data_IF_951176735689
#
_entry.id   IF_951176735689
#
_cell.length_a   1.000
_cell.length_b   1.000
_cell.length_c   1.000
_cell.angle_alpha   90.00
_cell.angle_beta   90.00
_cell.angle_gamma   90.00
#
_symmetry.space_group_name_H-M   'P 1'
#
loop_
_entity.id
_entity.type
_entity.pdbx_description
1 polymer ?
#
# COMPACT_ATOMS: atom_id res chain seq x y z
N UNK A 1 2.70 7.46 27.50
CA UNK A 1 4.03 8.38 27.65
C UNK A 1 4.96 8.10 26.26
N UNK A 2 6.32 8.76 26.77
CA UNK A 2 7.24 8.65 26.18
C UNK A 2 7.93 7.58 25.57
N UNK A 3 7.92 7.22 27.43
CA UNK A 3 8.56 5.34 27.42
C UNK A 3 7.61 4.17 26.97
N UNK A 4 6.38 4.43 26.75
CA UNK A 4 5.37 3.88 26.18
C UNK A 4 5.53 3.14 24.61
N UNK A 5 5.49 4.89 24.00
CA UNK A 5 5.72 5.17 22.36
C UNK A 5 6.88 4.07 22.04
N UNK A 6 8.30 4.41 22.90
CA UNK A 6 9.81 4.11 22.63
C UNK A 6 9.82 2.18 22.77
N UNK A 7 9.08 2.26 23.74
CA UNK A 7 8.64 0.57 24.02
C UNK A 7 8.19 -0.10 22.92
N UNK A 8 6.59 0.93 22.23
CA UNK A 8 5.90 0.13 21.28
C UNK A 8 7.02 0.35 19.65
N UNK A 9 7.73 1.18 19.62
CA UNK A 9 8.02 0.95 18.40
C UNK A 9 9.43 0.25 18.73
N UNK A 10 10.01 0.13 19.61
CA UNK A 10 10.92 -1.71 20.02
C UNK A 10 10.34 -2.99 19.12
N UNK A 11 9.22 -2.81 19.90
CA UNK A 11 8.48 -3.97 19.49
C UNK A 11 7.85 -4.43 18.02
N UNK A 12 7.98 -3.20 17.49
CA UNK A 12 6.78 -3.10 16.06
C UNK A 12 8.76 -3.42 14.92
N UNK A 13 9.98 -2.68 15.51
CA UNK A 13 11.19 -3.09 15.38
C UNK A 13 11.47 -4.64 15.00
N UNK A 14 11.49 -4.90 16.53
CA UNK A 14 11.54 -6.52 16.26
C UNK A 14 10.76 -7.61 15.50
N UNK A 15 9.45 -7.28 15.21
CA UNK A 15 8.80 -7.57 14.32
C UNK A 15 9.12 -7.71 13.15
N UNK A 16 9.76 -6.88 12.30
CA UNK A 16 10.20 -6.15 11.08
C UNK A 16 11.66 -6.47 10.95
N UNK A 17 12.00 -6.94 11.89
CA UNK A 17 13.27 -7.61 12.10
C UNK A 17 13.57 -9.24 11.69
N UNK A 18 12.30 -9.97 12.94
CA UNK A 18 12.35 -11.28 12.15
C UNK A 18 11.69 -11.63 11.27
N UNK A 19 10.63 -11.12 10.96
CA UNK A 19 9.71 -11.18 9.77
C UNK A 19 10.25 -11.46 8.12
N UNK A 20 9.96 -12.62 7.46
CA UNK A 20 10.37 -13.11 6.61
C UNK A 20 9.51 -12.75 5.06
N UNK A 21 8.60 -12.47 5.72
CA UNK A 21 7.22 -12.04 4.15
C UNK A 21 6.45 -10.50 4.69
N UNK A 22 7.79 -9.68 5.14
CA UNK A 22 6.92 -8.01 5.08
C UNK A 22 6.17 -7.76 4.26
N UNK A 23 4.84 -7.15 3.94
CA UNK A 23 3.98 -6.19 3.38
C UNK A 23 3.71 -4.73 3.95
N UNK A 24 4.37 -3.24 2.83
CA UNK A 24 3.62 -2.44 3.80
C UNK A 24 2.41 -1.94 3.16
N UNK A 25 1.36 -1.93 4.07
CA UNK A 25 0.01 -1.27 3.91
C UNK A 25 -0.02 0.33 4.01
N UNK A 26 0.03 0.98 3.13
CA UNK A 26 0.60 2.81 2.74
C UNK A 26 -1.18 3.18 2.75
N UNK A 27 -1.33 4.26 3.28
CA UNK A 27 -2.86 5.06 3.39
C UNK A 27 -2.60 6.36 2.78
N UNK A 28 -3.80 7.13 3.11
CA UNK A 28 -3.77 8.56 3.07
C UNK A 28 -3.20 9.27 3.80
N UNK A 29 -3.10 8.67 5.21
CA UNK A 29 -1.84 9.39 6.47
C UNK A 29 -0.67 9.66 5.54
N UNK A 30 0.50 8.73 4.62
CA UNK A 30 1.15 8.67 4.60
C UNK A 30 1.69 9.73 3.46
N UNK A 31 0.55 10.16 2.44
CA UNK A 31 0.71 11.12 1.71
C UNK A 31 0.06 12.50 1.77
N UNK A 32 -0.39 12.64 3.43
CA UNK A 32 -0.86 14.10 4.28
C UNK A 32 0.57 14.03 5.17
N UNK A 33 1.25 13.56 5.46
CA UNK A 33 2.02 13.56 6.79
C UNK A 33 3.54 14.54 5.54
N UNK A 34 3.70 15.51 6.50
CA UNK A 34 5.46 16.04 6.29
C UNK A 34 5.93 15.12 5.77
N UNK A 35 7.32 14.81 4.73
CA UNK A 35 8.17 14.07 4.56
C UNK A 35 7.60 12.74 4.67
N UNK A 36 6.29 11.99 4.37
CA UNK A 36 5.81 10.90 4.96
C UNK A 36 6.38 9.95 3.35
N UNK A 37 5.83 10.28 2.20
CA UNK A 37 6.94 9.41 0.86
C UNK A 37 7.74 9.10 1.12
N UNK A 38 8.95 10.20 1.62
CA UNK A 38 10.43 9.70 1.26
C UNK A 38 10.49 8.86 2.61
N UNK A 39 10.11 9.07 3.60
CA UNK A 39 10.34 7.96 4.81
C UNK A 39 9.73 6.89 4.47
N UNK A 40 8.36 6.73 4.04
CA UNK A 40 8.40 5.25 3.50
C UNK A 40 9.42 4.53 2.36
N UNK A 41 9.40 5.45 1.57
CA UNK A 41 10.15 5.22 0.68
C UNK A 41 11.94 4.49 1.68
N UNK A 42 12.44 5.40 2.50
CA UNK A 42 13.54 4.91 3.23
C UNK A 42 13.37 3.99 3.86
N UNK A 43 12.37 3.49 4.83
CA UNK A 43 11.76 2.06 5.29
C UNK A 43 11.58 0.99 4.05
N UNK A 44 11.10 1.37 3.13
CA UNK A 44 10.82 0.02 2.29
C UNK A 44 12.72 -0.21 1.41
N UNK A 45 13.48 0.67 1.09
CA UNK A 45 14.35 0.21 1.08
C UNK A 45 15.48 -0.02 1.97
N UNK A 46 15.93 0.40 3.12
CA UNK A 46 16.19 -0.24 4.04
C UNK A 46 16.15 -1.61 4.51
N UNK A 47 14.86 -1.87 4.46
CA UNK A 47 14.46 -3.38 5.13
C UNK A 47 13.85 -4.41 4.11
N UNK A 48 14.10 -3.75 2.73
CA UNK A 48 13.62 -4.34 1.00
C UNK A 48 12.16 -4.81 1.22
N UNK A 49 11.12 -4.01 1.62
CA UNK A 49 9.81 -4.57 2.31
C UNK A 49 8.77 -3.95 1.00
N UNK A 50 8.03 -4.79 0.15
CA UNK A 50 7.51 -4.35 -0.71
C UNK A 50 6.04 -3.29 -0.18
N UNK A 51 5.61 -2.98 -1.03
CA UNK A 51 4.87 -1.86 -0.65
C UNK A 51 3.26 -1.89 -1.92
N UNK A 52 2.41 -1.65 -1.01
CA UNK A 52 0.86 -1.80 -1.14
C UNK A 52 -0.25 -0.40 -0.67
N UNK A 53 -0.56 0.19 -2.00
CA UNK A 53 -1.20 1.52 -1.33
C UNK A 53 -2.54 1.22 -1.09
N UNK A 54 -3.55 2.15 -0.69
CA UNK A 54 -5.18 2.53 -0.72
C UNK A 54 -4.93 3.37 -2.04
N UNK A 55 -6.78 3.24 -2.42
CA UNK A 55 -6.93 4.32 -3.29
C UNK A 55 -6.61 5.95 -3.06
N UNK A 56 -6.62 5.74 -1.53
CA UNK A 56 -5.72 7.31 -1.10
C UNK A 56 -4.49 7.26 -0.77
N UNK A 57 -4.07 6.30 -1.50
CA UNK A 57 -2.48 6.33 -0.44
C UNK A 57 -1.65 6.30 -2.08
N UNK A 58 -2.31 6.24 -3.61
CA UNK A 58 -1.99 6.30 -4.88
C UNK A 58 -0.93 7.61 -4.74
N UNK A 59 0.51 7.73 -5.21
CA UNK A 59 1.42 8.32 -5.28
C UNK A 59 2.31 8.73 -4.03
N UNK A 60 1.86 7.75 -3.07
CA UNK A 60 2.99 7.86 -1.77
C UNK A 60 3.90 7.36 -2.11
N UNK A 61 3.90 6.20 -2.97
CA UNK A 61 5.35 5.47 -3.57
C UNK A 61 5.31 5.39 -4.80
N UNK A 62 6.56 4.88 -5.78
CA UNK A 62 6.71 5.41 -6.90
C UNK A 62 6.46 3.99 -7.44
N UNK A 63 5.38 3.84 -8.03
CA UNK A 63 5.07 3.16 -8.55
C UNK A 63 5.60 1.73 -9.50
N UNK A 64 6.97 3.00 -10.22
CA UNK A 64 8.04 2.15 -11.49
C UNK A 64 8.99 1.21 -10.24
N UNK A 65 9.18 1.94 -8.93
CA UNK A 65 9.89 0.80 -7.92
C UNK A 65 9.28 -0.79 -8.21
N UNK A 66 10.29 -1.91 -7.98
CA UNK A 66 10.43 -3.07 -8.57
C UNK A 66 9.89 -3.51 -7.35
N UNK A 67 9.83 -2.69 -5.62
CA UNK A 67 9.05 -3.28 -4.47
C UNK A 67 7.62 -2.99 -4.65
N UNK A 68 6.89 -2.30 -5.70
CA UNK A 68 5.48 -1.33 -5.75
C UNK A 68 4.81 -2.86 -6.11
N UNK A 69 3.84 -2.95 -5.24
CA UNK A 69 2.61 -3.43 -5.38
C UNK A 69 1.49 -3.43 -6.12
N UNK A 70 1.30 -1.74 -6.43
CA UNK A 70 0.23 -1.23 -6.60
C UNK A 70 -0.84 -1.29 -5.78
N UNK A 71 -1.92 -0.73 -6.11
CA UNK A 71 -2.94 -0.66 -5.27
C UNK A 71 -3.67 -1.68 -4.96
N UNK A 72 -3.91 -2.21 -3.63
CA UNK A 72 -4.74 -3.26 -2.89
C UNK A 72 -5.89 -2.71 -2.78
N UNK A 73 -7.30 -4.28 -2.62
CA UNK A 73 -8.55 -4.28 -1.93
C UNK A 73 -8.95 -4.51 -3.44
N UNK A 74 -10.59 -4.22 -3.46
CA UNK A 74 -11.67 -4.97 -3.97
C UNK A 74 -11.28 -5.03 -5.96
N UNK A 75 -11.05 -3.77 -6.38
CA UNK A 75 -10.75 -3.25 -7.74
C UNK A 75 -8.90 -3.39 -7.80
N UNK A 76 -8.14 -3.57 -6.87
CA UNK A 76 -6.68 -3.80 -6.38
C UNK A 76 -5.75 -4.64 -7.49
N UNK A 77 -4.72 -4.70 -7.50
CA UNK A 77 -3.94 -5.63 -8.50
C UNK A 77 -3.87 -7.00 -7.34
N UNK A 78 -4.27 -8.05 -8.25
CA UNK A 78 -4.24 -9.61 -7.50
C UNK A 78 -3.26 -9.66 -6.98
N UNK A 79 -1.71 -9.36 -7.46
CA UNK A 79 -0.52 -9.50 -6.65
C UNK A 79 -0.50 -8.55 -5.14
N UNK A 80 -0.75 -7.28 -5.11
CA UNK A 80 -1.25 -7.06 -3.75
C UNK A 80 -2.03 -7.76 -2.84
N UNK A 81 -3.20 -8.03 -3.19
CA UNK A 81 -4.38 -8.82 -2.13
C UNK A 81 -3.40 -9.98 -2.06
N UNK A 82 -2.77 -11.31 -2.79
CA UNK A 82 -1.98 -12.22 -2.38
C UNK A 82 -1.09 -11.89 -1.47
N UNK A 83 -0.29 -11.13 -1.70
CA UNK A 83 1.26 -10.78 -1.18
C UNK A 83 0.31 -9.83 0.56
N UNK A 84 -0.77 -9.54 0.48
CA UNK A 84 -1.85 -8.91 2.00
C UNK A 84 -2.27 -10.05 2.00
N UNK A 85 -2.46 -11.59 1.77
CA UNK A 85 -3.18 -12.91 2.31
C UNK A 85 -2.32 -13.75 3.00
N UNK A 86 -1.08 -13.59 2.54
CA UNK A 86 0.24 -14.10 2.45
C UNK A 86 1.18 -14.01 4.29
N UNK A 87 1.33 -12.20 3.80
CA UNK A 87 2.36 -11.95 4.65
C UNK A 87 3.14 -12.29 5.92
N UNK A 88 3.49 -12.65 6.36
CA UNK A 88 3.45 -12.79 7.80
C UNK A 88 3.61 -11.36 8.82
N UNK A 89 3.95 -10.25 7.91
CA UNK A 89 3.79 -8.92 8.70
C UNK A 89 3.35 -7.97 7.66
N UNK A 90 2.09 -7.35 8.29
CA UNK A 90 1.68 -5.91 7.80
C UNK A 90 1.95 -4.84 8.62
N UNK A 91 2.74 -3.84 8.13
CA UNK A 91 2.71 -2.81 8.10
C UNK A 91 1.98 -1.06 7.72
N UNK A 92 1.07 -1.08 8.36
CA UNK A 92 0.03 -0.54 8.04
C UNK A 92 0.39 1.28 8.27
N UNK A 93 0.42 1.63 7.61
CA UNK A 93 0.95 3.00 7.71
C UNK A 93 0.29 4.30 7.53
N UNK A 94 -0.90 4.79 8.13
CA UNK A 94 -2.05 5.63 7.89
C UNK A 94 -3.41 4.90 6.78
N UNK A 95 -3.63 3.68 7.28
CA UNK A 95 -4.42 3.36 6.41
C UNK A 95 -5.69 3.13 7.73
N UNK A 96 -6.83 2.75 7.22
CA UNK A 96 -8.01 2.78 8.04
C UNK A 96 -8.74 1.23 7.84
N UNK A 97 -7.92 -0.03 7.52
CA UNK A 97 -8.72 -1.00 6.84
C UNK A 97 -10.30 -0.86 6.53
N UNK A 98 -9.99 0.03 5.28
CA UNK A 98 -11.64 -0.15 4.82
C UNK A 98 -12.29 -1.23 4.07
N UNK A 99 -13.69 -1.33 4.09
CA UNK A 99 -14.25 -2.68 3.75
C UNK A 99 -13.59 -2.95 1.86
N UNK A 100 -13.43 -1.72 1.45
CA UNK A 100 -13.13 -2.15 -0.19
C UNK A 100 -12.14 -2.72 -0.18
N UNK A 101 -10.80 -2.45 0.90
CA UNK A 101 -9.60 -2.88 0.89
C UNK A 101 -9.63 -4.53 1.45
N UNK A 102 -10.58 -4.54 2.55
CA UNK A 102 -10.81 -5.91 3.53
C UNK A 102 -11.49 -7.04 2.88
N UNK A 103 -12.58 -6.57 2.37
CA UNK A 103 -13.49 -7.41 1.35
C UNK A 103 -13.68 -8.21 2.74
N UNK A 104 -13.42 -9.12 2.80
CA UNK A 104 -13.97 -10.41 3.98
C UNK A 104 -13.52 -10.40 5.03
N UNK A 105 -13.77 -9.88 6.60
CA UNK A 105 -12.81 -9.60 7.29
C UNK A 105 -12.38 -10.74 8.06
N UNK A 106 -13.19 -11.40 7.97
CA UNK A 106 -13.00 -12.94 8.62
C UNK A 106 -12.01 -13.54 8.21
N UNK A 107 -11.78 -13.52 6.87
CA UNK A 107 -11.23 -13.97 5.56
C UNK A 107 -9.49 -13.38 5.52
N UNK A 108 -9.56 -12.16 6.19
CA UNK A 108 -8.52 -11.04 6.08
C UNK A 108 -7.22 -11.24 6.59
N UNK A 109 -6.05 -11.20 5.71
CA UNK A 109 -4.60 -11.17 6.69
C UNK A 109 -4.23 -12.75 7.17
N UNK A 110 -4.80 -13.72 7.15
CA UNK A 110 -4.33 -15.25 7.93
C UNK A 110 -3.14 -15.41 8.24
N UNK A 111 -2.26 -14.78 6.83
CA UNK A 111 -0.54 -15.32 7.32
C UNK A 111 -0.43 -14.36 8.74
N UNK A 112 -0.89 -12.94 8.15
CA UNK A 112 -0.28 -12.47 9.73
C UNK A 112 -0.67 -12.65 10.94
N UNK A 113 -1.99 -13.26 10.67
CA UNK A 113 -2.90 -13.72 12.26
C UNK A 113 -2.51 -14.89 12.66
N UNK A 114 -1.92 -15.69 11.59
CA UNK A 114 -0.92 -17.01 12.08
C UNK A 114 0.43 -16.77 12.75
N UNK A 115 1.07 -15.46 12.17
CA UNK A 115 2.74 -15.41 12.64
C UNK A 115 2.31 -14.42 14.09
N UNK A 116 1.18 -13.72 14.03
CA UNK A 116 0.51 -13.10 15.53
C UNK A 116 0.64 -14.13 16.60
N UNK A 117 0.17 -14.95 16.27
CA UNK A 117 -0.23 -16.39 17.60
C UNK A 117 1.08 -17.26 17.61
N UNK A 118 1.96 -16.98 16.85
CA UNK A 118 3.38 -17.76 16.90
C UNK A 118 4.27 -16.71 17.25
N UNK A 119 4.04 -15.07 17.93
CA UNK A 119 4.59 -14.03 17.72
C UNK A 119 5.93 -13.92 16.98
N UNK A 120 6.15 -14.02 15.71
CA UNK A 120 6.72 -14.21 14.68
C UNK A 120 6.46 -13.06 13.60
N UNK A 121 5.53 -12.69 13.87
CA UNK A 121 4.62 -11.24 12.81
C UNK A 121 3.48 -10.67 13.53
N UNK A 122 2.58 -10.24 12.63
CA UNK A 122 1.43 -9.76 12.65
C UNK A 122 1.22 -8.59 12.03
N UNK A 123 0.05 -7.33 12.69
CA UNK A 123 -0.51 -6.02 11.95
C UNK A 123 0.13 -5.22 13.18
N UNK A 124 1.16 -4.24 12.84
CA UNK A 124 1.11 -3.24 13.00
C UNK A 124 0.62 -2.21 12.54
N UNK A 125 0.26 -1.23 13.57
CA UNK A 125 -0.37 -0.30 13.02
C UNK A 125 0.04 1.36 13.74
N UNK A 126 0.20 2.23 12.46
CA UNK A 126 0.27 3.85 12.76
C UNK A 126 -0.81 4.35 11.73
N UNK A 127 -1.50 4.78 13.02
CA UNK A 127 -2.52 5.85 12.77
C UNK A 127 -2.53 6.93 14.18
N UNK A 128 -2.90 8.38 13.31
CA UNK A 128 -3.30 9.25 14.41
C UNK A 128 -4.58 9.86 15.12
N UNK A 129 -5.75 8.69 14.25
CA UNK A 129 -6.94 8.80 15.31
C UNK A 129 -6.68 7.47 16.18
N UNK A 130 -7.18 7.23 17.06
CA UNK A 130 -7.42 6.41 18.25
C UNK A 130 -8.28 5.66 18.18
N UNK A 131 -9.67 6.15 17.33
CA UNK A 131 -10.92 5.36 17.20
C UNK A 131 -10.87 4.57 16.10
N UNK A 132 -9.60 4.70 14.85
CA UNK A 132 -9.49 4.07 14.48
C UNK A 132 -8.51 2.44 14.12
N UNK A 133 -7.85 2.56 15.18
CA UNK A 133 -6.90 1.33 15.87
C UNK A 133 -8.02 0.70 16.85
N UNK A 134 -7.44 -0.73 16.34
CA UNK A 134 -8.57 -2.14 16.51
C UNK A 134 -9.63 -1.82 16.19
N UNK A 135 -10.52 -1.13 15.22
CA UNK A 135 -11.67 -0.56 14.78
C UNK A 135 -12.12 -1.81 14.00
N UNK A 136 -11.77 -2.33 12.57
CA UNK A 136 -11.86 -3.29 12.01
C UNK A 136 -10.96 -4.40 12.00
N UNK A 137 -9.70 -4.14 12.31
CA UNK A 137 -8.35 -5.76 12.26
C UNK A 137 -7.73 -5.39 13.57
N UNK A 138 -7.98 -6.04 14.79
CA UNK A 138 -6.81 -6.35 15.62
C UNK A 138 -5.47 -6.12 15.53
N UNK A 139 -5.40 -5.26 15.79
CA UNK A 139 -3.47 -4.90 15.35
C UNK A 139 -2.59 -5.44 17.03
N UNK A 140 -1.81 -6.41 16.49
CA UNK A 140 -0.20 -6.87 17.14
C UNK A 140 0.39 -5.54 18.07
N UNK A 141 0.50 -4.75 17.13
CA UNK A 141 0.77 -3.38 18.10
C UNK A 141 0.06 -2.02 17.40
N UNK A 142 0.06 -1.47 18.15
CA UNK A 142 -0.57 0.19 17.25
C UNK A 142 0.37 1.31 17.97
N UNK A 143 0.57 2.01 17.04
CA UNK A 143 1.74 3.55 17.29
C UNK A 143 0.65 4.59 16.76
N UNK A 144 0.22 4.92 17.90
CA UNK A 144 -0.74 6.48 17.93
C UNK A 144 0.17 7.57 17.54
N UNK A 145 -0.29 8.27 16.02
CA UNK A 145 0.53 9.50 16.43
C UNK A 145 0.59 9.29 14.65
N UNK A 146 1.11 10.50 14.41
CA UNK A 146 1.65 11.03 12.91
C UNK A 146 2.68 9.90 12.81
N UNK A 147 2.51 9.86 11.42
CA UNK A 147 2.95 8.28 11.01
C UNK A 147 4.25 8.52 10.26
N UNK A 148 4.57 9.80 9.76
CA UNK A 148 6.23 10.08 9.76
C UNK A 148 6.79 10.02 10.35
N UNK A 149 6.26 11.15 11.64
CA UNK A 149 7.26 11.19 12.52
C UNK A 149 7.59 9.61 13.47
N UNK A 150 6.71 8.72 13.47
CA UNK A 150 6.89 7.47 14.29
C UNK A 150 7.68 6.54 13.15
N UNK A 151 7.77 6.93 11.85
CA UNK A 151 8.46 5.86 11.22
C UNK A 151 9.98 6.57 11.48
N UNK A 152 10.10 7.87 11.38
CA UNK A 152 11.35 8.35 11.96
C UNK A 152 12.02 7.74 13.25
N UNK A 153 11.03 7.43 14.34
CA UNK A 153 11.47 6.23 15.34
C UNK A 153 11.63 5.41 15.38
N UNK A 154 11.38 4.53 14.25
CA UNK A 154 11.32 3.29 13.61
C UNK A 154 12.69 2.98 13.33
N UNK A 155 12.88 4.16 12.31
CA UNK A 155 14.02 3.53 11.48
C UNK A 155 15.33 3.30 12.08
N UNK A 156 15.57 4.01 12.73
CA UNK A 156 17.09 3.40 13.92
C UNK A 156 16.99 2.43 14.20
N UNK A 157 16.17 1.71 14.85
CA UNK A 157 15.71 -0.09 15.47
C UNK A 157 15.75 -0.55 14.42
N UNK A 158 15.54 -0.45 12.88
CA UNK A 158 15.40 -2.09 12.26
C UNK A 158 16.63 -1.80 11.16
N UNK A 159 16.93 -3.30 11.18
CA UNK A 159 17.86 -3.72 10.94
C UNK A 159 17.86 -3.78 9.29
N UNK A 160 18.85 -3.05 8.22
CA UNK A 160 19.01 -3.35 6.80
C UNK A 160 18.96 -5.12 6.24
N UNK A 161 18.51 -5.20 5.23
CA UNK A 161 18.24 -6.31 5.18
C UNK A 161 17.77 -5.92 3.35
N UNK A 162 18.45 -6.79 2.60
CA UNK A 162 18.61 -6.64 1.07
C UNK A 162 17.63 -7.42 0.49
N UNK A 163 17.06 -7.48 -0.75
CA UNK A 163 16.16 -8.35 -1.43
C UNK A 163 16.26 -9.46 -1.33
N UNK A 164 17.95 -10.04 -1.65
CA UNK A 164 18.55 -11.54 -1.60
C UNK A 164 18.06 -12.17 -0.44
N UNK A 165 18.28 -11.44 0.88
CA UNK A 165 18.03 -12.02 2.20
C UNK A 165 16.45 -12.05 2.50
N UNK A 166 15.56 -11.78 1.21
CA UNK A 166 14.46 -11.73 1.05
C UNK A 166 13.95 -12.66 -0.16
N UNK A 167 14.58 -13.15 -1.02
CA UNK A 167 14.72 -13.72 -1.97
C UNK A 167 13.43 -14.70 -2.17
N UNK A 168 13.22 -15.50 -1.36
CA UNK A 168 12.00 -16.60 -1.83
C UNK A 168 10.50 -15.46 -1.54
N UNK A 169 10.70 -14.16 -0.63
CA UNK A 169 8.94 -13.52 -1.01
C UNK A 169 9.12 -12.59 -1.82
N UNK A 170 10.65 -12.21 -2.58
CA UNK A 170 10.24 -11.60 -4.12
C UNK A 170 10.12 -12.54 -5.17
N UNK A 171 10.43 -13.37 -4.98
CA UNK A 171 10.11 -14.39 -6.14
C UNK A 171 8.57 -14.77 -6.47
N UNK A 172 8.37 -15.00 -4.87
CA UNK A 172 6.83 -15.25 -5.09
C UNK A 172 6.03 -14.04 -5.08
N UNK A 173 6.33 -13.26 -4.91
CA UNK A 173 5.82 -12.05 -5.96
C UNK A 173 5.91 -11.68 -7.00
N UNK A 174 6.83 -11.80 -7.79
CA UNK A 174 7.10 -11.75 -9.01
C UNK A 174 6.77 -13.05 -9.61
N UNK A 175 6.52 -14.15 -9.26
CA UNK A 175 5.50 -15.01 -10.03
C UNK A 175 3.99 -14.29 -9.92
N UNK A 176 3.39 -13.87 -8.86
CA UNK A 176 2.53 -13.43 -8.84
C UNK A 176 1.87 -11.95 -9.70
N UNK A 177 3.02 -11.19 -10.23
CA UNK A 177 2.75 -10.18 -10.82
C UNK A 177 3.00 -10.24 -12.69
N UNK A 178 3.43 -11.35 -12.72
CA UNK A 178 3.57 -11.99 -14.05
C UNK A 178 2.90 -12.89 -14.59
N UNK A 179 2.20 -13.70 -13.14
CA UNK A 179 0.77 -14.60 -13.70
C UNK A 179 -0.80 -14.14 -13.49
N UNK A 180 -0.58 -12.30 -12.56
CA UNK A 180 -1.74 -11.67 -12.98
C UNK A 180 -1.49 -10.25 -13.10
N UNK A 181 -0.92 -9.51 -14.36
CA UNK A 181 -0.02 -8.23 -14.75
C UNK A 181 -1.69 -7.11 -15.00
N UNK A 182 -1.66 -6.03 -14.43
CA UNK A 182 -2.82 -4.90 -14.56
C UNK A 182 -3.06 -5.09 -16.32
N UNK A 183 -2.32 -5.19 -17.34
CA UNK A 183 -2.21 -5.05 -18.83
C UNK A 183 -2.78 -6.66 -19.34
N UNK A 184 -3.41 -7.73 -18.45
CA UNK A 184 -4.05 -8.47 -18.88
C UNK A 184 -4.85 -8.26 -19.17
N UNK A 185 -5.58 -7.88 -20.27
CA UNK A 185 -6.94 -7.42 -20.84
C UNK A 185 -6.92 -7.40 -22.54
N UNK A 186 -8.25 -8.11 -22.80
CA UNK A 186 -7.95 -7.69 -24.80
C UNK A 186 -8.20 -6.39 -25.20
N UNK A 187 -7.04 -6.30 -25.79
CA UNK A 187 -7.01 -4.79 -26.46
C UNK A 187 -7.62 -4.19 -27.76
N UNK A 188 -8.11 -5.62 -28.42
CA UNK A 188 -8.26 -5.42 -29.04
C UNK A 188 -10.40 -5.25 -29.01
N UNK A 189 -11.13 -4.78 -30.35
CA UNK A 189 -12.06 -5.00 -29.87
C UNK A 189 -12.84 -5.09 -31.24
N UNK A 190 -14.08 -5.51 -31.25
CA UNK A 190 -15.26 -5.58 -31.91
C UNK A 190 -15.93 -4.05 -33.00
N UNK A 191 -15.56 -3.66 -33.71
CA UNK A 191 -16.26 -2.07 -34.04
C UNK A 191 -15.37 -0.86 -33.55
N UNK A 192 -14.20 -1.36 -33.24
CA UNK A 192 -13.32 -0.09 -33.62
C UNK A 192 -14.03 1.07 -32.53
N UNK A 193 -14.41 1.04 -31.20
CA UNK A 193 -14.53 1.57 -30.25
C UNK A 193 -13.15 1.78 -29.42
N UNK A 194 -12.56 2.38 -28.30
CA UNK A 194 -11.57 2.75 -27.91
C UNK A 194 -11.68 1.97 -26.30
N UNK A 195 -10.70 1.22 -25.88
CA UNK A 195 -10.99 0.64 -25.05
C UNK A 195 -10.35 1.31 -23.33
N UNK A 196 -11.37 1.71 -22.55
CA UNK A 196 -10.79 2.58 -21.22
C UNK A 196 -9.50 2.53 -20.54
N UNK A 197 -9.21 1.24 -20.79
CA UNK A 197 -8.03 0.83 -19.99
C UNK A 197 -7.04 1.15 -21.02
N UNK A 198 -6.74 1.28 -22.42
CA UNK A 198 -5.72 1.89 -23.25
C UNK A 198 -5.88 3.36 -23.35
N UNK A 199 -6.97 4.15 -23.02
CA UNK A 199 -7.29 5.26 -23.15
C UNK A 199 -6.37 6.10 -21.73
N UNK A 200 -6.38 5.26 -20.86
CA UNK A 200 -5.55 5.80 -19.55
C UNK A 200 -4.47 5.63 -19.33
N UNK A 201 -3.42 4.55 -20.07
CA UNK A 201 -2.02 3.70 -20.11
C UNK A 201 -1.96 4.78 -21.16
N UNK A 202 -2.45 5.44 -22.09
CA UNK A 202 -2.09 6.28 -23.21
C UNK A 202 -1.84 7.64 -22.80
N UNK A 203 -2.86 8.39 -21.73
CA UNK A 203 -3.22 9.29 -20.89
C UNK A 203 -1.62 9.53 -20.15
N UNK A 204 -1.58 8.31 -19.29
CA UNK A 204 -0.23 7.89 -18.70
C UNK A 204 1.48 8.13 -18.81
N UNK A 205 1.18 7.48 -20.79
CA UNK A 205 2.62 7.72 -21.48
C UNK A 205 2.44 9.34 -21.74
N UNK A 206 1.68 9.51 -22.19
CA UNK A 206 1.62 11.36 -22.83
C UNK A 206 2.26 12.57 -21.86
N UNK A 207 1.95 11.76 -20.36
CA UNK A 207 2.57 12.22 -19.22
C UNK A 207 3.11 11.84 -18.17
N UNK A 208 4.11 10.89 -18.86
CA UNK A 208 5.55 10.69 -18.00
C UNK A 208 6.57 11.42 -17.87
N UNK A 209 6.67 12.52 -19.16
CA UNK A 209 8.04 13.45 -18.52
C UNK A 209 7.17 14.99 -17.38
N UNK A 210 6.07 14.62 -17.37
CA UNK A 210 5.62 15.64 -16.07
C UNK A 210 4.37 15.12 -15.16
N UNK A 211 4.62 13.91 -14.64
CA UNK A 211 4.36 13.08 -13.36
C UNK A 211 4.11 14.21 -12.11
N UNK A 212 5.12 14.45 -12.05
CA UNK A 212 5.21 15.98 -11.05
C UNK A 212 4.73 16.95 -10.47
N UNK A 213 3.62 17.63 -11.86
CA UNK A 213 2.89 18.11 -11.77
C UNK A 213 1.85 17.84 -12.54
N UNK A 214 1.16 16.45 -12.97
CA UNK A 214 0.04 15.94 -13.46
C UNK A 214 -0.76 15.81 -12.33
N UNK A 215 -2.22 16.55 -12.03
CA UNK A 215 -2.94 16.53 -10.92
C UNK A 215 -4.50 15.67 -11.91
N UNK A 216 -4.60 14.49 -10.92
CA UNK A 216 -5.50 13.45 -11.81
C UNK A 216 -6.50 13.64 -10.93
N UNK A 217 -8.02 14.60 -11.02
CA UNK A 217 -9.33 14.65 -10.46
C UNK A 217 -10.19 13.31 -10.88
N UNK A 218 -11.28 12.50 -10.48
CA UNK A 218 -11.93 11.20 -10.99
C UNK A 218 -13.38 11.69 -10.14
N UNK A 219 -14.37 11.45 -11.44
CA UNK A 219 -15.63 11.02 -10.55
C UNK A 219 -15.74 9.85 -9.85
N UNK A 220 -16.93 9.27 -9.79
CA UNK A 220 -17.08 7.65 -9.07
C UNK A 220 -17.90 6.85 -9.90
N UNK A 221 -16.79 5.66 -10.16
CA UNK A 221 -17.24 4.85 -11.13
C UNK A 221 -16.16 4.00 -11.79
N UNK A 222 -16.43 3.18 -13.21
CA UNK A 222 -15.30 2.48 -13.34
C UNK A 222 -14.25 2.94 -13.86
N UNK A 223 -14.05 4.46 -14.64
CA UNK A 223 -13.21 5.25 -14.84
C UNK A 223 -12.81 5.63 -13.45
N UNK A 224 -13.00 5.74 -12.76
CA UNK A 224 -12.31 5.69 -11.73
C UNK A 224 -11.25 5.01 -11.57
N UNK A 225 -11.94 3.57 -11.52
CA UNK A 225 -10.85 2.48 -10.77
C UNK A 225 -10.00 2.06 -12.02
N UNK A 226 -9.93 2.36 -13.15
CA UNK A 226 -9.03 2.26 -14.56
C UNK A 226 -8.57 3.36 -14.25
N UNK A 227 -8.99 4.23 -13.94
CA UNK A 227 -7.76 5.66 -13.06
C UNK A 227 -6.56 4.80 -12.56
N UNK A 228 -7.21 4.03 -11.17
CA UNK A 228 -6.56 4.32 -10.46
C UNK A 228 -5.21 2.88 -10.85
N UNK A 229 -5.96 1.79 -11.40
CA UNK A 229 -4.95 1.08 -11.96
C UNK A 229 -3.70 1.19 -13.42
N UNK A 230 -4.10 2.02 -14.05
CA UNK A 230 -3.92 2.21 -15.41
C UNK A 230 -2.85 3.32 -15.87
N UNK A 231 -2.63 3.84 -14.75
CA UNK A 231 -2.15 5.55 -14.45
C UNK A 231 -1.06 5.17 -13.44
N UNK A 232 0.11 5.44 -14.04
CA UNK A 232 1.32 5.13 -12.97
C UNK A 232 1.34 6.14 -12.26
N UNK A 233 1.45 5.94 -10.62
CA UNK A 233 1.51 6.79 -10.08
C UNK A 233 2.91 7.15 -9.31
N UNK A 234 3.51 8.28 -8.91
CA UNK A 234 4.67 8.50 -9.04
C UNK A 234 5.10 9.61 -8.23
N UNK A 235 4.30 10.38 -7.65
CA UNK A 235 4.32 11.59 -6.68
C UNK A 235 3.01 11.92 -5.88
N UNK A 236 3.12 12.37 -4.60
CA UNK A 236 2.10 12.46 -3.43
C UNK A 236 1.41 13.28 -4.21
N UNK A 237 -0.11 13.19 -3.35
CA UNK A 237 -1.38 14.21 -3.86
C UNK A 237 -1.74 14.76 -4.84
N UNK A 238 -1.17 13.74 -6.17
CA UNK A 238 -1.79 13.96 -7.49
C UNK A 238 -2.72 13.11 -8.11
N UNK A 239 -3.29 12.21 -6.79
CA UNK A 239 -4.79 11.29 -7.51
C UNK A 239 -5.97 12.32 -6.30
N UNK A 240 -6.73 13.18 -7.11
CA UNK A 240 -7.90 13.78 -6.13
C UNK A 240 -9.06 12.75 -6.59
N UNK A 241 -9.96 12.03 -5.54
CA UNK A 241 -10.95 11.54 -5.77
C UNK A 241 -11.52 10.98 -4.62
N UNK A 242 -13.26 10.73 -4.71
CA UNK A 242 -13.63 10.66 -3.94
C UNK A 242 -14.04 9.25 -3.97
N UNK A 243 -13.25 8.22 -3.08
CA UNK A 243 -13.31 7.22 -2.16
C UNK A 243 -14.60 6.36 -1.26
N UNK A 244 -14.14 7.11 0.08
CA UNK A 244 -14.89 7.25 1.56
C UNK A 244 -16.13 7.01 1.09
N UNK A 245 -16.47 8.13 0.78
CA UNK A 245 -18.35 8.16 0.38
C UNK A 245 -19.11 8.37 -0.99
N UNK A 246 -18.00 8.47 -1.92
CA UNK A 246 -18.32 8.03 -3.42
C UNK A 246 -19.08 8.73 -4.25
N UNK A 247 -18.90 9.89 -4.07
CA UNK A 247 -19.82 11.21 -4.19
C UNK A 247 -19.53 11.14 -5.92
N UNK A 248 -20.08 10.81 -6.86
CA UNK A 248 -20.45 11.02 -8.21
C UNK A 248 -20.73 12.99 -8.45
N UNK A 249 -20.02 13.02 -9.59
CA UNK A 249 -20.00 14.65 -10.02
C UNK A 249 -18.99 15.42 -8.57
N UNK A 250 -17.91 14.75 -8.49
CA UNK A 250 -16.77 15.12 -7.76
C UNK A 250 -15.44 15.57 -8.08
N UNK A 251 -15.73 14.60 -9.33
CA UNK A 251 -14.35 15.06 -10.51
C UNK A 251 -14.25 16.86 -10.94
#
# INVERSE_FOLDING_TARGET
>A
SHKQLQASIKRVAELVNISKQPVIYAGQGIVQSENGPELLRELSEKCSIPVTTTLHGLGGYDELNEKALHMLGMHGSAYANMAMQEADLIIALGGRFDDRVTGNIAKFAPGAKAAAAQKRGGIVHFEIMPKNINKVVQATEAIEGDVAASIKLLLPEVEPRSMEDRKAWFDKINEWKKKWPLSHYDRSERNGLIKPQTLIEELSNLTADRKHKTYIATGVGQHQMWTAQHFRWRHPRTMITSGGLGTMGFG
#
